data_IF_619651828885
#
_entry.id   IF_619651828885
#
_cell.length_a   1.000
_cell.length_b   1.000
_cell.length_c   1.000
_cell.angle_alpha   90.00
_cell.angle_beta   90.00
_cell.angle_gamma   90.00
#
_symmetry.space_group_name_H-M   'P 1'
#
loop_
_entity.id
_entity.type
_entity.pdbx_description
1 polymer ?
#
# COMPACT_ATOMS: atom_id res chain seq x y z
N UNK A 1 0.69 9.96 7.29
CA UNK A 1 0.25 8.46 7.50
C UNK A 1 -1.27 8.85 6.78
N UNK A 2 -1.74 10.24 6.78
CA UNK A 2 -3.02 10.32 6.42
C UNK A 2 -3.84 10.45 4.71
N UNK A 3 -2.61 10.24 3.81
CA UNK A 3 -3.17 10.01 2.71
C UNK A 3 -2.96 8.69 1.78
N UNK A 4 -2.65 7.79 3.15
CA UNK A 4 -2.82 6.44 2.59
C UNK A 4 -3.98 5.57 3.28
N UNK A 5 -4.46 6.13 4.09
CA UNK A 5 -5.74 5.54 4.76
C UNK A 5 -6.99 4.94 3.65
N UNK A 6 -6.93 6.36 2.64
CA UNK A 6 -7.80 6.00 1.75
C UNK A 6 -7.83 4.23 0.59
N UNK A 7 -6.74 4.46 0.13
CA UNK A 7 -6.25 3.21 -0.30
C UNK A 7 -6.24 2.44 0.07
N UNK A 8 -6.01 1.62 1.40
CA UNK A 8 -5.98 0.81 2.18
C UNK A 8 -7.38 0.57 2.69
N UNK A 9 -8.82 1.02 2.03
CA UNK A 9 -9.47 0.69 3.13
C UNK A 9 -9.32 1.25 4.65
N UNK A 10 -8.50 2.09 4.89
CA UNK A 10 -8.40 2.45 6.35
C UNK A 10 -8.92 3.80 6.34
N UNK A 11 -9.45 4.66 6.03
CA UNK A 11 -10.44 6.13 5.70
C UNK A 11 -10.68 6.66 7.40
N UNK A 12 -11.03 5.74 8.23
CA UNK A 12 -11.31 5.62 9.68
C UNK A 12 -10.04 6.00 10.42
N UNK A 13 -9.28 5.16 10.16
CA UNK A 13 -7.99 4.45 10.59
C UNK A 13 -7.34 5.86 11.17
N UNK A 14 -6.39 6.31 12.25
CA UNK A 14 -5.55 7.43 12.39
C UNK A 14 -4.45 6.94 11.94
N UNK A 15 -3.34 8.08 11.26
CA UNK A 15 -2.26 8.17 10.52
C UNK A 15 -1.37 7.29 11.57
N UNK A 16 -1.51 6.82 12.37
CA UNK A 16 -0.18 5.92 13.45
C UNK A 16 -0.06 4.52 13.20
N UNK A 17 1.63 4.54 13.13
CA UNK A 17 1.41 2.71 13.07
C UNK A 17 0.88 2.13 13.60
N UNK A 18 0.74 2.46 15.40
CA UNK A 18 0.10 1.42 16.13
C UNK A 18 -1.48 1.19 15.79
N UNK A 19 -2.13 2.09 15.20
CA UNK A 19 -3.68 2.38 14.73
C UNK A 19 -3.44 1.64 13.51
N UNK A 20 -3.00 1.44 12.61
CA UNK A 20 -2.67 0.63 11.73
C UNK A 20 -2.30 -0.90 11.76
N UNK A 21 -1.56 -1.19 12.61
CA UNK A 21 -0.81 -2.04 12.68
C UNK A 21 -1.93 -3.07 13.99
N UNK A 22 -2.72 -2.08 14.91
CA UNK A 22 -3.82 -3.35 15.04
C UNK A 22 -5.43 -2.99 14.29
N UNK A 23 -5.25 -2.18 13.03
CA UNK A 23 -6.86 -2.40 11.97
C UNK A 23 -6.01 -3.80 11.02
N UNK A 24 -4.37 -3.92 10.84
CA UNK A 24 -4.20 -4.69 9.80
C UNK A 24 -4.37 -6.08 10.46
N UNK A 25 -4.05 -6.24 11.74
CA UNK A 25 -3.76 -7.71 12.23
C UNK A 25 -5.00 -8.52 12.12
N UNK A 26 -6.10 -8.09 12.87
CA UNK A 26 -7.21 -9.17 12.34
C UNK A 26 -7.57 -9.00 10.88
N UNK A 27 -7.15 -8.55 9.92
CA UNK A 27 -7.17 -8.86 8.34
C UNK A 27 -6.37 -9.60 7.77
N UNK A 28 -4.97 -9.77 8.44
CA UNK A 28 -3.77 -10.20 8.37
C UNK A 28 -3.37 -11.38 7.40
N UNK A 29 -4.57 -12.43 8.37
CA UNK A 29 -4.34 -13.56 7.73
C UNK A 29 -5.59 -13.93 7.02
N UNK A 30 -6.22 -13.20 6.58
CA UNK A 30 -7.47 -13.40 5.44
C UNK A 30 -6.38 -13.24 4.22
N UNK A 31 -7.28 -14.15 3.32
CA UNK A 31 -6.94 -13.90 1.69
C UNK A 31 -7.62 -13.01 1.22
N UNK A 32 -7.93 -11.64 1.68
CA UNK A 32 -8.83 -10.82 0.64
C UNK A 32 -7.55 -9.37 0.65
N UNK A 33 -8.14 -9.08 -0.90
CA UNK A 33 -6.91 -8.04 -1.36
C UNK A 33 -6.52 -6.78 -0.32
N UNK A 34 -7.50 -6.36 0.20
CA UNK A 34 -6.90 -5.31 1.46
C UNK A 34 -6.46 -6.03 2.39
N UNK A 35 -6.00 -7.10 2.67
CA UNK A 35 -5.35 -7.71 3.62
C UNK A 35 -3.75 -7.80 2.65
N UNK A 36 -4.04 -8.06 1.37
CA UNK A 36 -2.63 -8.04 0.73
C UNK A 36 -1.88 -6.45 0.42
N UNK A 37 -3.17 -5.59 0.18
CA UNK A 37 -2.27 -3.94 0.54
C UNK A 37 -1.71 -3.44 1.59
N UNK A 38 -2.83 -3.93 2.30
CA UNK A 38 -1.98 -3.48 3.74
C UNK A 38 -0.65 -4.06 4.61
N UNK A 39 -0.62 -4.83 3.74
CA UNK A 39 0.70 -5.82 4.37
C UNK A 39 2.14 -5.20 3.53
N UNK A 40 1.28 -5.30 2.16
CA UNK A 40 2.12 -3.98 0.95
C UNK A 40 2.92 -2.78 1.61
N UNK A 41 1.69 -2.42 2.04
CA UNK A 41 1.94 -1.46 2.44
C UNK A 41 2.88 -1.03 3.49
N UNK A 42 2.16 -1.54 4.60
CA UNK A 42 3.20 -1.48 5.78
C UNK A 42 4.55 -2.17 5.70
N UNK A 43 5.15 -3.29 4.97
CA UNK A 43 6.28 -3.59 4.79
C UNK A 43 7.40 -2.18 3.74
N UNK A 44 6.44 -1.84 2.71
CA UNK A 44 7.33 -0.75 1.85
C UNK A 44 7.42 0.90 2.78
N UNK A 45 6.38 1.03 3.81
CA UNK A 45 6.68 2.20 4.22
C UNK A 45 7.55 1.93 5.59
N UNK A 46 7.71 0.52 5.62
CA UNK A 46 8.84 0.61 6.53
C UNK A 46 10.39 0.29 6.34
N UNK A 47 10.05 -0.11 5.03
CA UNK A 47 11.75 -0.15 4.49
C UNK A 47 12.19 1.12 3.97
N UNK A 48 11.17 2.25 3.21
CA UNK A 48 11.62 3.15 2.78
C UNK A 48 11.49 4.24 4.05
N UNK A 49 10.87 4.45 4.83
CA UNK A 49 11.51 5.35 6.18
C UNK A 49 12.62 5.07 6.56
N UNK A 50 13.18 3.74 6.98
CA UNK A 50 14.47 2.91 7.15
C UNK A 50 15.22 3.41 6.28
N UNK A 51 15.13 3.39 5.01
CA UNK A 51 16.54 3.93 4.20
C UNK A 51 16.96 5.21 3.90
N UNK A 52 15.67 5.71 4.03
CA UNK A 52 15.83 7.05 4.29
C UNK A 52 16.45 7.57 5.29
N UNK A 53 16.26 7.36 6.44
CA UNK A 53 16.97 7.67 7.67
C UNK A 53 18.46 7.34 7.75
N UNK A 54 18.83 6.56 7.23
CA UNK A 54 19.96 5.95 7.04
C UNK A 54 20.38 6.44 6.26
N UNK A 55 20.04 7.29 4.88
CA UNK A 55 20.51 8.02 3.46
C UNK A 55 21.02 8.97 4.05
N UNK A 56 19.97 10.09 5.02
CA UNK A 56 20.22 11.17 5.59
C UNK A 56 21.35 11.24 6.74
N UNK A 57 21.24 9.80 7.54
CA UNK A 57 22.42 10.16 8.03
C UNK A 57 23.92 10.22 7.37
N UNK A 58 24.22 8.95 6.73
CA UNK A 58 25.55 8.90 5.64
C UNK A 58 25.76 8.84 4.71
N UNK A 59 24.59 9.77 3.93
CA UNK A 59 24.70 10.14 2.64
C UNK A 59 24.33 11.72 2.10
N UNK A 60 24.30 12.21 3.75
CA UNK A 60 23.05 13.65 3.49
C UNK A 60 22.14 13.70 2.17
N UNK A 61 21.68 12.69 1.93
CA UNK A 61 20.72 12.61 0.71
C UNK A 61 19.28 12.80 1.63
N UNK A 62 18.73 13.84 1.28
CA UNK A 62 17.36 15.11 1.75
C UNK A 62 16.30 15.05 0.66
N UNK A 63 15.71 13.69 0.66
CA UNK A 63 14.42 13.56 -0.45
C UNK A 63 13.59 14.14 0.39
N UNK A 64 12.45 14.66 -0.25
CA UNK A 64 11.17 15.32 0.15
C UNK A 64 9.95 14.29 0.89
N UNK A 65 8.98 14.29 1.75
CA UNK A 65 8.29 13.57 2.15
C UNK A 65 7.39 13.14 1.15
N UNK A 66 6.98 14.01 0.03
CA UNK A 66 6.42 13.57 -0.99
C UNK A 66 7.07 12.60 -1.51
N UNK A 67 8.39 12.89 -1.80
CA UNK A 67 9.29 12.07 -2.86
C UNK A 67 9.24 10.81 -2.04
N UNK A 68 9.25 10.31 -0.85
CA UNK A 68 9.46 9.21 -0.10
C UNK A 68 7.88 8.40 0.03
N UNK A 69 6.70 9.33 -0.64
CA UNK A 69 5.21 8.77 -0.07
C UNK A 69 5.21 8.05 -2.07
N UNK A 70 5.40 9.07 -3.04
CA UNK A 70 5.93 8.60 -4.55
C UNK A 70 6.25 7.18 -4.69
N UNK A 71 7.36 7.12 -4.30
CA UNK A 71 8.19 5.98 -4.16
C UNK A 71 7.25 5.25 -3.73
N UNK A 72 6.41 4.83 -2.61
CA UNK A 72 5.78 4.28 -1.75
C UNK A 72 4.36 3.75 -2.35
N UNK A 73 4.05 4.65 -2.95
CA UNK A 73 2.75 4.50 -3.80
C UNK A 73 3.13 3.63 -5.08
N UNK A 74 4.46 3.93 -5.77
CA UNK A 74 4.56 3.51 -7.12
C UNK A 74 4.88 2.11 -6.98
N UNK A 75 5.88 1.62 -5.66
CA UNK A 75 6.49 0.51 -5.42
C UNK A 75 5.13 -0.40 -5.23
N UNK A 76 3.88 0.05 -4.67
CA UNK A 76 3.16 -1.01 -4.38
C UNK A 76 1.90 -1.28 -5.72
N UNK A 77 1.64 0.17 -6.76
CA UNK A 77 1.21 -0.24 -7.44
C UNK A 77 1.90 -1.15 -8.74
N UNK A 78 2.93 -1.40 -8.82
CA UNK A 78 3.96 -1.87 -9.24
C UNK A 78 3.54 -3.68 -8.76
N UNK A 79 3.89 -3.69 -7.19
CA UNK A 79 3.71 -5.10 -6.94
C UNK A 79 2.31 -5.58 -7.29
N UNK A 80 1.16 -4.77 -7.01
CA UNK A 80 -0.11 -5.45 -8.01
C UNK A 80 -0.40 -5.63 -8.97
N UNK A 81 0.72 -4.87 -9.98
CA UNK A 81 0.55 -5.52 -11.66
C UNK A 81 0.95 -6.92 -11.29
N UNK A 82 1.99 -7.11 -10.57
CA UNK A 82 2.41 -8.80 -10.67
C UNK A 82 1.34 -9.86 -10.15
N UNK A 83 0.45 -9.36 -9.59
CA UNK A 83 -0.67 -10.33 -8.51
C UNK A 83 -1.80 -10.69 -9.67
N UNK A 84 -2.00 -12.33 -9.29
CA UNK A 84 -3.63 -12.38 -10.28
C UNK A 84 -4.75 -12.12 -9.09
N UNK A 85 -5.56 -11.14 -9.18
CA UNK A 85 -7.08 -11.43 -8.42
C UNK A 85 -8.20 -12.16 -9.45
N UNK A 86 -9.00 -12.17 -8.30
CA UNK A 86 -10.11 -12.93 -8.63
C UNK A 86 -11.13 -11.65 -9.57
N UNK A 87 -11.89 -12.21 -10.28
CA UNK A 87 -13.24 -11.07 -10.81
C UNK A 87 -14.35 -11.06 -9.58
N UNK A 88 -14.35 -9.97 -8.80
CA UNK A 88 -15.27 -10.20 -7.54
C UNK A 88 -15.32 -8.34 -7.85
N UNK A 89 -16.46 -7.90 -7.64
CA UNK A 89 -17.10 -6.35 -7.63
C UNK A 89 -16.20 -5.56 -6.68
N UNK A 90 -15.61 -6.04 -5.63
CA UNK A 90 -14.97 -5.20 -4.31
C UNK A 90 -13.46 -5.31 -5.05
N UNK A 91 -12.93 -6.18 -5.71
CA UNK A 91 -11.48 -6.29 -6.13
C UNK A 91 -11.63 -5.31 -7.60
N UNK A 92 -12.63 -5.10 -8.67
CA UNK A 92 -12.52 -3.97 -9.23
C UNK A 92 -12.47 -2.43 -8.42
N UNK A 93 -13.33 -2.60 -7.80
CA UNK A 93 -13.69 -0.96 -7.10
C UNK A 93 -12.42 -0.66 -6.59
N UNK A 94 -11.27 -1.37 -5.52
CA UNK A 94 -10.36 -1.26 -5.23
C UNK A 94 -8.95 -1.24 -6.40
N UNK A 95 -9.04 -1.93 -7.70
CA UNK A 95 -8.35 -1.58 -8.73
C UNK A 95 -8.47 -0.06 -9.10
N UNK A 96 -10.00 0.64 -8.97
CA UNK A 96 -10.02 1.27 -9.81
C UNK A 96 -10.00 2.24 -8.26
N UNK A 97 -9.73 2.47 -7.83
CA UNK A 97 -8.57 3.42 -6.53
C UNK A 97 -7.17 3.59 -6.65
N UNK A 98 -6.94 2.32 -6.60
CA UNK A 98 -5.71 2.28 -7.09
C UNK A 98 -4.89 2.66 -8.32
N UNK A 99 -5.76 3.15 -9.45
CA UNK A 99 -5.76 3.88 -10.55
C UNK A 99 -5.22 2.84 -11.51
N UNK A 100 -5.79 1.45 -11.54
CA UNK A 100 -5.20 0.11 -12.23
C UNK A 100 -6.26 0.49 -13.85
N UNK A 101 -5.17 0.09 -14.68
CA UNK A 101 -6.06 -0.17 -15.97
C UNK A 101 -7.10 -0.95 -16.12
N UNK A 102 -7.93 -0.33 -16.97
CA UNK A 102 -9.60 -1.61 -16.83
C UNK A 102 -9.65 -2.52 -17.36
N UNK A 103 -8.52 -3.21 -18.11
CA UNK A 103 -8.49 -3.68 -18.95
C UNK A 103 -7.15 -5.20 -18.16
N UNK A 104 -6.98 -4.79 -16.60
CA UNK A 104 -6.05 -5.63 -15.85
C UNK A 104 -6.75 -7.03 -15.79
N UNK A 105 -5.88 -8.00 -15.61
CA UNK A 105 -6.23 -9.52 -15.93
C UNK A 105 -6.57 -10.04 -14.80
N UNK A 106 -8.14 -9.88 -14.25
CA UNK A 106 -8.86 -10.73 -13.69
C UNK A 106 -9.02 -12.37 -14.30
N UNK A 107 -8.75 -12.86 -13.53
CA UNK A 107 -9.39 -14.49 -13.67
C UNK A 107 -11.17 -14.90 -13.30
N UNK A 108 -11.65 -15.98 -13.64
CA UNK A 108 -12.94 -16.34 -13.29
C UNK A 108 -14.19 -15.58 -13.74
N UNK A 109 -14.35 -15.20 -14.82
CA UNK A 109 -15.55 -14.41 -15.29
C UNK A 109 -16.60 -15.93 -15.50
#
# INVERSE_FOLDING_TARGET
MDFYSPLAGMDTVPARIEDIVSYLQPIAHQRMVLSVIGRLLLAASANYIWDERNKRIFKQVKRSWTDIRDIIITTIRLKLFTLKFRYKARVIKLLAEWKMPNNFRLYGS
#
